data_IF_247864362296
#
_entry.id   IF_247864362296
#
_cell.length_a   1.000
_cell.length_b   1.000
_cell.length_c   1.000
_cell.angle_alpha   90.00
_cell.angle_beta   90.00
_cell.angle_gamma   90.00
#
_symmetry.space_group_name_H-M   'P 1'
#
loop_
_entity.id
_entity.type
_entity.pdbx_description
1 polymer ?
#
# COMPACT_ATOMS: atom_id res chain seq x y z
N UNK A 1 -18.38 7.75 -40.26
CA UNK A 1 -17.36 8.53 -40.00
C UNK A 1 -16.93 9.52 -38.88
N UNK A 2 -16.14 9.27 -38.07
CA UNK A 2 -16.29 9.22 -36.27
C UNK A 2 -15.54 10.61 -36.33
N UNK A 3 -15.89 11.69 -35.73
CA UNK A 3 -15.32 13.02 -34.99
C UNK A 3 -15.45 13.05 -33.76
N UNK A 4 -14.54 12.10 -32.80
CA UNK A 4 -14.37 11.98 -31.61
C UNK A 4 -13.41 13.63 -31.47
N UNK A 5 -13.34 14.39 -30.80
CA UNK A 5 -12.85 15.39 -30.28
C UNK A 5 -11.83 14.96 -29.29
N UNK A 6 -10.59 14.92 -29.15
CA UNK A 6 -9.45 14.78 -28.53
C UNK A 6 -9.65 16.09 -28.19
N UNK A 7 -9.79 15.76 -26.84
CA UNK A 7 -9.78 16.76 -25.59
C UNK A 7 -8.65 16.70 -25.39
N UNK A 8 -7.79 17.38 -25.71
CA UNK A 8 -5.90 17.72 -25.21
C UNK A 8 -6.48 18.26 -24.06
N UNK A 9 -6.67 17.77 -23.37
CA UNK A 9 -6.58 18.12 -21.29
C UNK A 9 -4.85 18.37 -21.21
N UNK A 10 -4.63 19.45 -21.97
CA UNK A 10 -2.94 19.78 -21.46
C UNK A 10 -3.22 20.46 -20.34
N UNK A 11 -2.92 19.95 -18.88
CA UNK A 11 -2.42 20.47 -18.12
C UNK A 11 -1.57 21.38 -17.74
N UNK A 12 -1.73 23.01 -18.13
CA UNK A 12 -0.22 23.86 -18.53
C UNK A 12 0.25 23.94 -17.11
N UNK A 13 1.56 23.80 -17.45
CA UNK A 13 2.56 23.95 -16.22
C UNK A 13 2.09 25.58 -15.40
N UNK A 14 1.59 26.09 -15.90
CA UNK A 14 1.69 27.56 -15.16
C UNK A 14 0.25 27.33 -14.27
N UNK A 15 -1.17 25.84 -14.56
CA UNK A 15 -2.03 25.94 -13.79
C UNK A 15 -1.76 24.92 -12.38
N UNK A 16 -0.61 24.20 -12.88
CA UNK A 16 0.01 23.90 -11.75
C UNK A 16 1.60 24.83 -11.05
N UNK A 17 1.50 26.08 -11.31
CA UNK A 17 2.11 26.72 -10.34
C UNK A 17 1.32 27.65 -9.72
N UNK A 18 0.01 27.59 -10.07
CA UNK A 18 -0.98 28.70 -9.48
C UNK A 18 -1.57 28.11 -8.35
N UNK A 19 -2.45 26.28 -8.52
CA UNK A 19 -2.56 25.58 -7.63
C UNK A 19 -1.90 25.65 -6.59
N UNK A 20 -0.18 25.29 -6.62
CA UNK A 20 0.82 25.72 -5.95
C UNK A 20 1.09 26.78 -5.06
N UNK A 21 0.45 28.05 -5.51
CA UNK A 21 1.03 29.16 -4.83
C UNK A 21 -0.01 30.02 -4.12
N UNK A 22 -1.59 29.27 -4.34
CA UNK A 22 -2.66 30.07 -3.45
C UNK A 22 -3.26 28.70 -2.87
N UNK A 23 -3.75 28.50 -1.25
CA UNK A 23 -4.05 27.37 -0.91
C UNK A 23 -5.14 28.08 -0.62
N UNK A 24 -6.63 27.85 -0.67
CA UNK A 24 -7.91 27.12 -0.36
C UNK A 24 -8.02 26.06 -0.74
N UNK A 25 -7.10 25.33 -0.56
CA UNK A 25 -7.03 23.69 -1.12
C UNK A 25 -8.08 22.82 0.11
N UNK A 26 -8.61 21.83 -0.32
CA UNK A 26 -9.58 21.32 0.60
C UNK A 26 -8.70 19.96 1.17
N UNK A 27 -7.83 20.71 2.43
CA UNK A 27 -6.57 19.72 3.00
C UNK A 27 -7.23 18.25 3.42
N UNK A 28 -8.92 18.23 4.19
CA UNK A 28 -9.55 17.09 4.58
C UNK A 28 -10.55 16.96 3.95
N UNK A 29 -10.83 15.74 3.41
CA UNK A 29 -11.74 15.08 2.82
C UNK A 29 -12.18 13.65 3.80
N UNK A 30 -13.55 13.96 3.83
CA UNK A 30 -14.23 12.47 3.98
C UNK A 30 -15.10 12.01 3.18
N UNK A 31 -15.24 10.92 2.36
CA UNK A 31 -16.38 9.93 2.30
C UNK A 31 -17.03 8.67 2.81
N UNK A 32 -18.03 9.04 3.43
CA UNK A 32 -19.05 8.23 4.16
C UNK A 32 -20.03 7.64 3.19
N UNK A 33 -19.71 6.27 2.71
CA UNK A 33 -20.71 5.66 1.75
C UNK A 33 -20.65 4.22 1.31
N UNK A 34 -21.59 3.62 1.47
CA UNK A 34 -21.79 2.34 1.79
C UNK A 34 -21.79 1.90 -0.35
N UNK A 35 -22.08 2.77 -1.26
CA UNK A 35 -22.19 2.79 -2.73
C UNK A 35 -20.55 2.85 -3.23
N UNK A 36 -20.45 1.47 -4.21
CA UNK A 36 -19.15 1.99 -5.04
C UNK A 36 -18.89 2.60 -5.94
N UNK A 37 -20.18 3.16 -6.50
CA UNK A 37 -20.35 4.20 -7.27
C UNK A 37 -19.63 5.30 -6.95
N UNK A 38 -19.49 5.48 -5.45
CA UNK A 38 -19.09 7.12 -5.18
C UNK A 38 -18.19 7.20 -4.72
N UNK A 39 -17.04 5.83 -4.89
CA UNK A 39 -15.44 5.70 -4.94
C UNK A 39 -15.76 6.18 -5.67
N UNK A 40 -15.45 5.87 -7.34
CA UNK A 40 -15.82 6.05 -8.51
C UNK A 40 -15.74 7.02 -8.94
N UNK A 41 -16.94 8.13 -8.48
CA UNK A 41 -16.94 9.56 -8.45
C UNK A 41 -15.97 10.20 -8.16
N UNK A 42 -15.20 9.97 -6.85
CA UNK A 42 -14.09 10.01 -6.24
C UNK A 42 -13.13 10.25 -6.40
N UNK A 43 -12.76 8.32 -6.79
CA UNK A 43 -11.53 8.76 -8.01
C UNK A 43 -11.38 9.13 -9.62
N UNK A 44 -12.53 9.80 -10.07
CA UNK A 44 -12.82 10.39 -11.11
C UNK A 44 -12.19 11.69 -10.96
N UNK A 45 -12.78 12.33 -9.69
CA UNK A 45 -12.35 13.59 -9.19
C UNK A 45 -10.68 13.67 -9.03
N UNK A 46 -10.52 12.67 -8.24
CA UNK A 46 -8.86 13.00 -7.82
C UNK A 46 -8.25 12.41 -9.45
N UNK A 47 -8.28 12.00 -10.37
CA UNK A 47 -7.51 12.25 -11.57
C UNK A 47 -7.94 13.58 -12.15
N UNK A 48 -9.01 14.04 -12.10
CA UNK A 48 -9.59 15.25 -13.44
C UNK A 48 -9.56 16.47 -12.80
N UNK A 49 -9.41 17.07 -11.44
CA UNK A 49 -9.58 17.95 -10.64
C UNK A 49 -8.79 18.44 -10.27
N UNK A 50 -8.08 19.46 -10.36
CA UNK A 50 -6.77 19.87 -9.86
C UNK A 50 -6.62 20.24 -8.48
N UNK A 51 -7.93 20.97 -7.91
CA UNK A 51 -7.98 21.12 -6.80
C UNK A 51 -7.92 20.27 -5.77
N UNK A 52 -8.36 19.19 -5.98
CA UNK A 52 -8.33 17.74 -5.21
C UNK A 52 -6.99 16.97 -4.85
N UNK A 53 -6.01 17.76 -6.01
CA UNK A 53 -4.54 17.21 -5.71
C UNK A 53 -3.76 17.95 -4.11
N UNK A 54 -5.09 18.99 -3.71
CA UNK A 54 -3.99 19.13 -2.39
C UNK A 54 -4.69 18.97 -0.85
N UNK A 55 -5.14 17.82 -1.61
CA UNK A 55 -5.97 16.59 -0.37
C UNK A 55 -4.87 16.20 0.64
N UNK A 56 -4.79 16.48 1.56
CA UNK A 56 -3.32 15.68 3.05
C UNK A 56 -4.08 15.18 3.44
N UNK A 57 -5.11 14.75 3.96
CA UNK A 57 -6.13 14.07 5.11
C UNK A 57 -7.17 13.23 3.89
N UNK A 58 -7.51 12.12 3.82
CA UNK A 58 -8.25 11.25 3.51
C UNK A 58 -9.27 10.57 4.56
N UNK A 59 -10.57 10.30 4.55
CA UNK A 59 -11.20 9.84 5.55
C UNK A 59 -12.42 8.98 4.35
N UNK A 60 -12.19 7.20 3.92
CA UNK A 60 -13.09 6.98 3.29
C UNK A 60 -13.66 5.52 4.35
N UNK A 61 -14.82 5.61 4.26
CA UNK A 61 -15.62 4.37 5.17
C UNK A 61 -16.44 4.12 3.54
N UNK A 62 -16.12 2.77 3.00
CA UNK A 62 -16.82 2.14 1.98
C UNK A 62 -16.46 0.55 2.54
N UNK A 63 -17.40 0.05 1.12
CA UNK A 63 -17.31 -1.42 1.42
C UNK A 63 -15.86 -2.04 0.75
N UNK A 64 -15.12 -3.17 1.11
CA UNK A 64 -13.76 -3.58 0.73
C UNK A 64 -13.74 -3.60 -0.31
N UNK A 65 -14.52 -4.11 -1.21
CA UNK A 65 -14.48 -3.64 -3.06
C UNK A 65 -14.20 -2.13 -3.65
N UNK A 66 -15.15 -1.58 -2.47
CA UNK A 66 -14.70 -0.07 -3.19
C UNK A 66 -13.38 0.45 -3.16
N UNK A 67 -13.14 0.34 -1.47
CA UNK A 67 -11.65 0.46 -1.13
C UNK A 67 -10.48 -0.04 -2.47
N UNK A 68 -10.71 -1.30 -2.21
CA UNK A 68 -10.10 -2.18 -3.40
C UNK A 68 -9.50 -1.63 -4.64
N UNK A 69 -10.80 -0.84 -5.38
CA UNK A 69 -10.89 -0.35 -6.57
C UNK A 69 -10.22 1.50 -6.21
N UNK A 70 -10.30 1.90 -5.36
CA UNK A 70 -9.44 3.05 -4.49
C UNK A 70 -7.95 2.73 -4.76
N UNK A 71 -7.50 2.03 -3.97
CA UNK A 71 -6.42 1.47 -4.22
C UNK A 71 -5.43 1.21 -5.08
N UNK A 72 -6.25 0.40 -6.12
CA UNK A 72 -5.91 0.32 -7.33
C UNK A 72 -6.15 1.50 -8.28
N UNK A 73 -6.87 2.28 -8.59
CA UNK A 73 -6.41 3.23 -8.95
C UNK A 73 -5.68 4.64 -8.52
N UNK A 74 -4.88 4.35 -7.49
CA UNK A 74 -4.23 5.44 -6.61
C UNK A 74 -3.13 5.63 -7.78
N UNK A 75 -2.11 4.72 -8.72
CA UNK A 75 -1.25 5.25 -9.46
C UNK A 75 -1.60 6.71 -10.40
N UNK A 76 -2.81 6.66 -10.70
CA UNK A 76 -3.37 7.48 -11.67
C UNK A 76 -3.97 8.15 -11.38
N UNK A 77 -3.41 8.83 -9.82
CA UNK A 77 -4.47 9.90 -9.12
C UNK A 77 -3.21 10.70 -8.87
N UNK A 78 -2.63 12.28 -8.88
CA UNK A 78 -2.16 12.84 -8.56
C UNK A 78 -2.23 13.41 -7.49
N UNK A 79 -1.99 12.48 -6.42
CA UNK A 79 -2.32 12.88 -4.70
C UNK A 79 -0.97 13.23 -4.33
N UNK A 80 -1.42 13.85 -2.67
CA UNK A 80 -0.53 14.10 -2.14
C UNK A 80 -0.66 13.81 -0.21
N UNK A 81 -1.19 12.82 -0.75
CA UNK A 81 -2.12 11.95 0.56
C UNK A 81 -0.85 11.99 1.88
N UNK A 82 -1.00 12.73 2.90
CA UNK A 82 -0.43 12.49 3.81
C UNK A 82 -0.85 11.37 4.78
N UNK A 83 -2.40 11.16 4.68
CA UNK A 83 -2.83 10.34 6.18
C UNK A 83 -4.12 9.83 4.86
N UNK A 84 -4.39 8.62 5.34
CA UNK A 84 -5.12 7.58 4.63
C UNK A 84 -6.24 7.09 5.97
N UNK A 85 -7.14 7.28 6.35
CA UNK A 85 -8.21 6.77 7.16
C UNK A 85 -9.40 5.97 6.02
N UNK A 86 -9.06 4.56 6.08
CA UNK A 86 -10.18 3.66 5.21
C UNK A 86 -10.38 2.45 6.77
N UNK A 87 -12.10 2.97 7.12
CA UNK A 87 -12.66 1.90 7.61
C UNK A 87 -13.56 1.54 6.68
N UNK A 88 -13.25 -0.16 6.50
CA UNK A 88 -13.99 -1.33 6.19
C UNK A 88 -14.25 -2.08 7.22
N UNK A 89 -15.40 -2.97 7.16
CA UNK A 89 -16.04 -3.75 7.57
C UNK A 89 -15.38 -5.22 7.60
N UNK A 90 -14.63 -5.14 6.72
CA UNK A 90 -13.91 -6.63 6.26
C UNK A 90 -12.25 -6.24 5.75
N UNK A 91 -11.60 -7.54 5.85
CA UNK A 91 -10.18 -7.37 5.12
C UNK A 91 -10.41 -7.04 3.63
N UNK A 92 -8.99 -5.86 3.60
CA UNK A 92 -8.53 -5.28 1.97
C UNK A 92 -7.46 -5.92 1.49
N UNK A 93 -7.82 -6.26 0.54
CA UNK A 93 -7.15 -6.73 -0.17
C UNK A 93 -6.91 -6.41 -1.59
N UNK A 94 -5.92 -4.55 -0.92
CA UNK A 94 -6.03 -3.75 -1.95
C UNK A 94 -4.58 -4.72 -3.04
N UNK A 95 -4.53 -4.57 -4.17
CA UNK A 95 -3.78 -4.84 -5.29
C UNK A 95 -3.27 -3.58 -5.81
N UNK A 96 -2.30 -2.96 -5.03
CA UNK A 96 -1.01 -1.36 -5.15
C UNK A 96 -0.41 -1.46 -5.35
N UNK A 97 0.64 -0.75 -5.74
CA UNK A 97 2.01 -0.45 -5.92
C UNK A 97 2.38 0.53 -4.82
N UNK A 98 2.76 0.70 -3.54
CA UNK A 98 3.13 1.85 -3.16
C UNK A 98 4.12 3.11 -3.86
N UNK A 99 3.98 2.92 -4.73
CA UNK A 99 5.56 3.86 -5.68
C UNK A 99 4.78 5.04 -5.81
N UNK A 100 3.68 5.35 -5.67
CA UNK A 100 2.79 6.94 -5.97
C UNK A 100 2.40 7.27 -4.46
N UNK A 101 2.66 6.66 -3.58
CA UNK A 101 2.16 7.62 -2.35
C UNK A 101 3.70 7.75 -1.47
N UNK A 102 4.70 8.68 -2.24
CA UNK A 102 5.70 9.23 -1.60
C UNK A 102 5.74 10.06 -0.32
N UNK A 103 4.06 10.96 -0.12
CA UNK A 103 4.22 11.52 1.15
C UNK A 103 3.11 10.72 2.06
N UNK A 104 2.87 9.66 1.78
CA UNK A 104 2.30 9.22 3.30
C UNK A 104 2.43 8.24 4.39
N UNK A 105 2.33 9.28 4.85
CA UNK A 105 3.32 9.28 6.93
C UNK A 105 2.15 8.75 7.66
N UNK A 106 1.21 8.82 7.09
CA UNK A 106 -0.11 7.74 8.76
C UNK A 106 -1.37 6.91 7.02
N UNK A 107 -1.36 5.37 7.90
CA UNK A 107 -2.20 4.93 7.19
C UNK A 107 -3.25 3.97 8.12
N UNK A 108 -4.37 4.37 8.08
CA UNK A 108 -5.43 4.05 9.20
C UNK A 108 -6.44 2.65 8.87
N UNK A 109 -6.19 1.64 8.57
CA UNK A 109 -6.69 0.29 7.77
C UNK A 109 -6.37 -0.40 8.78
N UNK A 110 -7.60 -1.48 8.79
CA UNK A 110 -7.99 -2.71 9.31
C UNK A 110 -6.63 -3.91 8.78
N UNK A 111 -6.89 -3.64 7.83
CA UNK A 111 -5.47 -4.61 7.46
C UNK A 111 -5.23 -4.73 5.90
N UNK A 112 -4.11 -4.65 5.18
CA UNK A 112 -3.64 -4.38 4.14
C UNK A 112 -2.54 -5.16 3.20
N UNK A 113 -2.71 -6.15 1.83
CA UNK A 113 -2.34 -6.35 1.09
C UNK A 113 -1.43 -6.17 0.13
N UNK A 114 0.13 -6.43 0.76
CA UNK A 114 1.00 -6.00 -0.53
C UNK A 114 1.32 -6.95 -1.69
N UNK A 115 0.77 -6.29 -2.92
CA UNK A 115 1.33 -7.61 -3.87
C UNK A 115 2.50 -6.46 -4.68
N UNK A 116 3.73 -6.62 -4.56
CA UNK A 116 4.52 -6.14 -4.73
C UNK A 116 5.91 -7.35 -5.46
N UNK A 117 6.70 -7.09 -6.45
CA UNK A 117 7.85 -8.45 -6.31
C UNK A 117 8.76 -7.82 -5.93
N UNK A 118 8.89 -6.73 -5.35
CA UNK A 118 10.81 -5.97 -4.49
C UNK A 118 10.02 -5.89 -3.39
N UNK A 119 10.18 -6.61 -2.51
CA UNK A 119 10.13 -6.34 -0.98
C UNK A 119 10.86 -5.43 -0.39
N UNK A 120 12.43 -5.22 -1.40
CA UNK A 120 13.41 -3.98 -0.86
C UNK A 120 13.01 -2.64 -1.43
N UNK A 121 11.96 -2.21 -2.21
CA UNK A 121 11.35 -1.28 -2.50
C UNK A 121 10.30 -1.00 -1.52
N UNK A 122 9.13 -1.66 -0.43
CA UNK A 122 8.22 -1.69 -0.48
C UNK A 122 8.08 -1.81 1.26
N UNK A 123 9.52 -2.53 1.69
CA UNK A 123 9.43 -2.75 3.32
C UNK A 123 10.10 -1.17 3.84
N UNK A 124 10.82 -0.52 3.41
CA UNK A 124 11.60 0.82 3.75
C UNK A 124 10.44 1.85 3.76
N UNK A 125 9.30 1.51 2.68
CA UNK A 125 8.50 2.59 3.18
C UNK A 125 7.26 2.24 4.10
N UNK A 126 6.93 1.05 3.74
CA UNK A 126 6.16 0.31 5.19
C UNK A 126 6.62 1.04 6.61
N UNK A 127 7.97 0.88 6.56
CA UNK A 127 9.13 1.26 7.51
C UNK A 127 9.14 2.72 8.22
N UNK A 128 8.35 3.77 7.14
CA UNK A 128 8.27 5.26 7.59
C UNK A 128 6.96 5.57 8.05
N UNK A 129 6.02 4.83 7.58
CA UNK A 129 4.17 4.31 8.13
C UNK A 129 4.57 4.10 9.69
N UNK A 130 3.10 4.95 10.30
CA UNK A 130 2.68 4.47 11.61
C UNK A 130 1.43 4.43 11.53
N UNK A 131 0.88 3.56 11.99
CA UNK A 131 -0.31 3.14 11.97
C UNK A 131 -1.19 2.76 13.10
N UNK A 132 -1.88 3.12 14.12
CA UNK A 132 -2.56 3.02 15.32
C UNK A 132 -3.60 2.07 15.21
N UNK A 133 -4.29 1.85 14.14
CA UNK A 133 -5.33 0.69 13.67
C UNK A 133 -5.11 -0.17 13.17
N UNK A 134 -3.46 -0.66 12.62
CA UNK A 134 -3.31 -1.30 11.59
C UNK A 134 -2.72 -3.12 12.72
N UNK A 135 -4.16 -3.57 11.72
CA UNK A 135 -4.68 -4.93 13.01
C UNK A 135 -3.78 -5.96 12.71
N UNK A 136 -3.61 -5.88 11.10
CA UNK A 136 -2.98 -7.31 10.42
C UNK A 136 -2.65 -6.70 9.09
N UNK A 137 -1.18 -7.26 8.59
CA UNK A 137 -0.38 -7.46 6.93
C UNK A 137 -0.25 -8.30 6.25
N UNK A 138 -0.80 -8.39 5.19
CA UNK A 138 -0.69 -9.71 4.44
C UNK A 138 0.55 -8.54 3.37
N UNK A 139 1.42 -9.63 3.27
CA UNK A 139 3.08 -9.51 2.34
C UNK A 139 3.07 -10.89 1.40
N UNK A 140 2.64 -10.09 -0.26
CA UNK A 140 3.11 -10.79 -1.10
C UNK A 140 4.41 -10.54 -2.12
N UNK A 141 5.63 -11.86 -1.54
CA UNK A 141 6.61 -11.33 -1.85
C UNK A 141 7.36 -12.70 -3.12
N UNK A 142 7.46 -11.61 -4.66
CA UNK A 142 7.39 -12.51 -5.37
C UNK A 142 9.26 -13.04 -5.34
N UNK A 143 9.40 -14.21 -6.04
CA UNK A 143 11.03 -14.04 -6.40
C UNK A 143 10.70 -14.10 -7.72
N UNK A 144 11.73 -13.00 -8.08
CA UNK A 144 12.25 -12.66 -9.80
C UNK A 144 13.16 -12.92 -10.41
N UNK A 145 14.08 -13.94 -9.73
CA UNK A 145 15.71 -14.49 -9.89
C UNK A 145 16.98 -14.13 -10.21
N UNK A 146 16.30 -12.55 -10.13
CA UNK A 146 17.37 -11.46 -10.60
C UNK A 146 18.13 -10.90 -9.10
N UNK A 147 18.14 -11.14 -8.25
CA UNK A 147 18.36 -10.05 -7.16
C UNK A 147 18.50 -11.03 -5.49
N UNK A 148 17.55 -12.21 -5.60
CA UNK A 148 17.08 -12.55 -4.53
C UNK A 148 18.23 -13.56 -4.19
N UNK A 149 19.01 -13.96 -3.45
CA UNK A 149 20.21 -15.08 -2.87
C UNK A 149 18.82 -15.46 -1.90
N UNK A 150 19.04 -16.78 -2.24
CA UNK A 150 18.20 -17.91 -1.16
C UNK A 150 19.06 -17.84 -0.18
N UNK A 151 19.61 -17.45 -0.30
CA UNK A 151 20.90 -17.20 1.16
C UNK A 151 21.37 -16.69 2.31
N UNK A 152 20.43 -15.25 1.34
CA UNK A 152 20.85 -13.60 2.61
C UNK A 152 19.24 -13.48 2.51
N UNK A 153 19.11 -13.05 3.46
CA UNK A 153 17.51 -12.55 3.77
C UNK A 153 17.98 -10.94 3.10
N UNK A 154 17.37 -10.44 2.48
CA UNK A 154 17.46 -8.74 2.24
C UNK A 154 17.43 -8.05 3.75
N UNK A 155 18.04 -6.80 3.51
CA UNK A 155 18.10 -5.74 4.94
C UNK A 155 17.16 -5.08 5.34
N UNK A 156 16.32 -4.86 4.14
CA UNK A 156 14.81 -4.43 4.30
C UNK A 156 13.94 -5.21 5.05
N UNK A 157 13.73 -6.98 4.99
CA UNK A 157 13.18 -7.36 5.60
C UNK A 157 13.59 -7.22 7.44
N UNK A 158 15.08 -7.59 7.77
CA UNK A 158 15.68 -6.98 9.01
C UNK A 158 15.42 -5.48 9.65
N UNK A 159 15.03 -4.48 8.93
CA UNK A 159 14.62 -2.92 9.18
C UNK A 159 13.29 -3.10 9.47
N UNK A 160 12.20 -4.36 8.82
CA UNK A 160 11.03 -3.87 8.42
C UNK A 160 10.89 -4.76 9.75
N UNK A 161 11.75 -6.29 10.66
CA UNK A 161 11.12 -6.76 11.55
C UNK A 161 11.48 -5.86 12.53
N UNK A 162 12.67 -5.03 13.46
CA UNK A 162 12.49 -4.06 13.87
C UNK A 162 11.43 -3.07 13.95
N UNK A 163 10.92 -2.00 12.63
CA UNK A 163 9.48 -1.38 12.65
C UNK A 163 8.62 -1.90 13.33
N UNK A 164 8.30 -3.42 12.96
CA UNK A 164 7.02 -3.43 13.31
C UNK A 164 7.01 -4.26 15.06
N UNK A 165 8.39 -4.55 15.32
CA UNK A 165 8.38 -4.80 16.53
C UNK A 165 8.17 -3.32 17.33
N UNK A 166 8.45 -2.36 17.25
CA UNK A 166 8.08 -1.15 18.11
C UNK A 166 6.63 -0.57 17.43
N UNK A 167 6.00 -1.14 18.85
CA UNK A 167 4.25 -0.64 19.61
C UNK A 167 4.22 0.78 19.53
N UNK A 168 5.03 1.74 19.45
CA UNK A 168 4.90 2.98 19.11
C UNK A 168 4.00 3.48 17.41
N UNK A 169 4.75 2.19 17.06
CA UNK A 169 4.61 2.74 15.71
C UNK A 169 3.06 1.60 15.06
N UNK A 170 3.47 0.37 15.40
CA UNK A 170 1.61 -0.46 15.24
C UNK A 170 1.17 -0.81 16.43
N UNK A 171 0.38 -0.65 17.50
CA UNK A 171 -0.01 -0.84 18.44
C UNK A 171 -0.95 -1.70 18.67
N UNK A 172 -1.90 -1.78 17.41
CA UNK A 172 -2.53 -2.81 17.24
C UNK A 172 -2.36 -3.64 16.25
N UNK A 173 -1.25 -3.69 15.74
CA UNK A 173 -0.96 -5.02 14.74
C UNK A 173 -0.22 -6.57 15.44
N UNK A 174 -1.04 -7.25 15.04
CA UNK A 174 -1.68 -8.47 15.72
C UNK A 174 -1.03 -10.24 14.62
N UNK A 175 -1.29 -9.62 13.87
CA UNK A 175 -0.73 -10.90 12.98
C UNK A 175 -0.09 -10.02 11.15
N UNK A 176 0.96 -10.92 10.88
CA UNK A 176 1.45 -10.65 9.86
C UNK A 176 1.97 -11.90 9.18
N UNK A 177 1.01 -11.67 7.54
CA UNK A 177 1.01 -12.86 7.09
C UNK A 177 2.03 -12.71 5.44
N UNK A 178 2.94 -13.52 5.13
CA UNK A 178 3.81 -13.60 4.23
C UNK A 178 3.68 -13.94 3.21
N UNK A 179 3.32 -14.37 1.78
CA UNK A 179 3.30 -15.04 1.26
C UNK A 179 4.22 -15.00 0.13
N UNK A 180 5.16 -16.13 0.10
CA UNK A 180 6.11 -16.10 -1.22
C UNK A 180 5.66 -16.54 -2.35
N UNK A 181 5.69 -15.99 -3.48
CA UNK A 181 5.42 -16.66 -4.56
C UNK A 181 6.61 -17.05 -5.86
N UNK A 182 6.46 -17.78 -6.44
CA UNK A 182 7.53 -18.00 -7.46
C UNK A 182 7.57 -17.98 -9.18
N UNK A 183 8.17 -16.31 -8.94
CA UNK A 183 7.59 -15.71 -10.16
C UNK A 183 8.64 -16.00 -11.54
N UNK A 184 10.06 -16.75 -10.64
CA UNK A 184 10.30 -16.76 -11.45
C UNK A 184 11.27 -18.18 -12.20
N UNK A 185 10.11 -19.01 -11.93
CA UNK A 185 10.21 -20.48 -11.30
C UNK A 185 11.58 -21.37 -10.79
N UNK A 186 12.08 -20.43 -10.02
CA UNK A 186 13.45 -21.08 -9.21
C UNK A 186 13.11 -22.38 -8.92
N UNK A 187 12.20 -22.91 -8.33
CA UNK A 187 11.59 -24.16 -8.25
C UNK A 187 11.53 -24.03 -6.04
N UNK A 188 10.68 -25.06 -5.98
CA UNK A 188 10.22 -25.65 -4.90
C UNK A 188 11.21 -25.33 -3.30
N UNK A 189 12.56 -25.91 -3.82
CA UNK A 189 13.65 -26.25 -2.95
C UNK A 189 14.17 -24.51 -2.67
N UNK A 190 14.21 -24.03 -3.76
CA UNK A 190 14.52 -22.46 -3.61
C UNK A 190 14.04 -21.65 -2.30
N UNK A 191 12.59 -21.61 -3.10
CA UNK A 191 11.04 -21.39 -2.19
C UNK A 191 11.05 -21.77 -0.55
N UNK A 192 11.39 -23.31 -0.26
CA UNK A 192 11.62 -23.59 0.77
C UNK A 192 13.03 -22.58 1.46
N UNK A 193 13.96 -22.50 1.20
CA UNK A 193 15.00 -21.87 1.42
C UNK A 193 14.84 -20.19 1.99
N UNK A 194 14.23 -19.72 0.96
CA UNK A 194 14.00 -18.92 0.96
C UNK A 194 12.57 -18.65 2.54
N UNK A 195 11.92 -19.37 2.58
CA UNK A 195 10.93 -19.39 3.73
C UNK A 195 11.53 -19.82 4.90
N UNK A 196 12.15 -20.76 4.94
CA UNK A 196 13.12 -20.73 6.27
C UNK A 196 13.97 -19.70 7.00
N UNK A 197 14.67 -18.84 5.92
CA UNK A 197 15.52 -17.75 6.08
C UNK A 197 14.38 -16.47 6.84
N UNK A 198 13.01 -16.29 6.38
CA UNK A 198 12.32 -15.60 7.28
C UNK A 198 11.79 -15.91 8.20
N UNK A 199 11.49 -17.10 8.45
CA UNK A 199 11.24 -17.89 9.40
C UNK A 199 11.97 -17.96 10.35
N UNK A 200 13.65 -17.62 10.09
CA UNK A 200 14.73 -17.47 11.19
C UNK A 200 14.75 -16.26 11.50
N UNK A 201 14.85 -15.16 10.65
CA UNK A 201 15.01 -14.00 10.64
C UNK A 201 13.40 -13.73 12.20
N UNK A 202 12.17 -13.85 11.67
CA UNK A 202 11.30 -13.57 13.00
C UNK A 202 11.12 -14.22 13.96
N UNK A 203 11.87 -15.70 13.78
CA UNK A 203 12.25 -16.17 15.38
C UNK A 203 12.30 -15.80 16.64
N UNK A 204 13.19 -14.56 16.73
CA UNK A 204 13.17 -13.44 17.64
C UNK A 204 12.04 -13.02 18.01
N UNK A 205 10.93 -12.61 17.56
CA UNK A 205 9.53 -12.16 17.38
C UNK A 205 9.09 -12.94 18.44
N UNK A 206 9.09 -14.16 19.07
CA UNK A 206 8.16 -14.81 19.87
C UNK A 206 7.83 -14.56 21.43
N UNK A 207 8.68 -13.21 21.64
CA UNK A 207 7.77 -12.87 22.79
C UNK A 207 6.31 -11.32 22.58
N UNK A 208 6.83 -11.35 21.00
CA UNK A 208 5.39 -10.58 20.54
C UNK A 208 4.57 -10.67 20.38
N UNK A 209 3.37 -9.67 20.64
CA UNK A 209 2.14 -9.79 20.25
C UNK A 209 2.02 -9.98 18.83
N UNK A 210 2.62 -9.79 17.73
CA UNK A 210 2.54 -10.27 16.62
C UNK A 210 2.67 -11.88 16.34
N UNK A 211 1.94 -12.70 15.46
CA UNK A 211 1.58 -13.61 14.97
C UNK A 211 2.48 -13.36 13.19
N UNK A 212 3.21 -13.93 13.28
CA UNK A 212 4.20 -13.83 12.15
C UNK A 212 3.74 -15.37 11.07
N UNK A 213 3.28 -15.14 10.13
CA UNK A 213 2.92 -16.69 9.17
C UNK A 213 3.55 -16.30 8.09
N UNK A 214 4.22 -17.62 7.18
CA UNK A 214 5.25 -17.52 6.64
C UNK A 214 4.70 -18.64 5.38
N UNK A 215 4.03 -18.74 4.36
CA UNK A 215 3.28 -19.57 3.03
C UNK A 215 4.20 -19.47 2.04
N UNK A 216 4.28 -20.70 1.79
CA UNK A 216 4.69 -20.52 -0.44
C UNK A 216 3.56 -21.23 -0.85
N UNK A 217 3.41 -19.59 -1.31
CA UNK A 217 2.25 -20.23 -2.55
C UNK A 217 2.46 -20.75 -3.75
N UNK A 218 1.61 -21.49 -4.77
CA UNK A 218 1.21 -22.32 -6.10
C UNK A 218 0.60 -21.31 -6.71
N UNK A 219 1.36 -20.63 -7.75
CA UNK A 219 0.42 -19.93 -8.71
C UNK A 219 -0.41 -20.90 -9.11
#
# INVERSE_FOLDING_TARGET
MNDIADFDVGSCAEDEEIINSNPPGFRVLTLESYWDSDVTDLINVFTTIPWYRTVETLTIRCRAQGLDRFFASLPNMKLSLKTLHCKTRTRLTPVTRFQHIESLSSLEVFGINIRDADAAHVLPKLCQIASPHFHSLTICYAVTGVGNSPFEVPDAWMAFRESIKDHSRFPALSSVEINIYDDANCGYMFMRIMRNNLKYLFSYMGTSRIDVDILICSI
#
